data_IF_183779424304
#
_entry.id   IF_183779424304
#
_cell.length_a   1.000
_cell.length_b   1.000
_cell.length_c   1.000
_cell.angle_alpha   90.00
_cell.angle_beta   90.00
_cell.angle_gamma   90.00
#
_symmetry.space_group_name_H-M   'P 1'
#
loop_
_entity.id
_entity.type
_entity.pdbx_description
1 polymer ?
#
# COMPACT_ATOMS: atom_id res chain seq x y z
N UNK A 1 -4.02 17.97 21.16
CA UNK A 1 -5.32 17.09 20.45
C UNK A 1 -4.93 16.93 19.08
N UNK A 2 -4.78 18.54 18.39
CA UNK A 2 -5.01 18.83 16.98
C UNK A 2 -3.81 18.39 15.69
N UNK A 3 -1.77 17.96 15.77
CA UNK A 3 -1.14 17.31 16.18
C UNK A 3 -1.25 16.03 15.78
N UNK A 4 -2.08 15.32 16.43
CA UNK A 4 -2.61 13.81 16.34
C UNK A 4 -3.45 13.61 15.04
N UNK A 5 -4.40 14.64 14.85
CA UNK A 5 -5.18 14.50 13.55
C UNK A 5 -4.61 14.84 12.71
N UNK A 6 -3.64 15.82 12.80
CA UNK A 6 -3.11 16.34 11.25
C UNK A 6 -1.98 15.43 10.83
N UNK A 7 -1.57 14.44 11.80
CA UNK A 7 -0.72 13.25 11.72
C UNK A 7 -1.34 12.59 11.08
N UNK A 8 -2.50 11.87 11.33
CA UNK A 8 -3.49 11.11 10.61
C UNK A 8 -3.62 11.16 9.61
N UNK A 9 -4.17 12.67 9.12
CA UNK A 9 -4.76 13.14 7.78
C UNK A 9 -3.47 12.83 7.12
N UNK A 10 -2.47 13.51 7.01
CA UNK A 10 -1.08 13.79 6.82
C UNK A 10 -0.59 12.21 6.26
N UNK A 11 -0.78 11.13 7.32
CA UNK A 11 -0.43 9.56 6.83
C UNK A 11 -1.91 9.31 6.07
N UNK A 12 -2.89 9.63 5.99
CA UNK A 12 -3.97 8.48 5.44
C UNK A 12 -3.54 9.12 3.74
N UNK A 13 -3.37 10.18 3.48
CA UNK A 13 -2.79 11.31 2.57
C UNK A 13 -1.48 10.60 1.36
N UNK A 14 -0.44 10.36 2.24
CA UNK A 14 0.86 9.82 2.07
C UNK A 14 0.63 8.49 1.62
N UNK A 15 -0.31 7.71 2.81
CA UNK A 15 -0.40 6.36 2.17
C UNK A 15 -1.32 6.11 0.90
N UNK A 16 -2.45 7.19 0.92
CA UNK A 16 -3.15 6.89 -0.61
C UNK A 16 -2.35 7.81 -1.75
N UNK A 17 -1.31 8.26 -1.12
CA UNK A 17 -0.49 8.81 -3.05
C UNK A 17 0.97 7.67 -2.83
N UNK A 18 0.87 6.63 -2.09
CA UNK A 18 1.61 5.74 -2.18
C UNK A 18 0.89 4.39 -2.68
N UNK A 19 -0.52 4.54 -2.39
CA UNK A 19 -1.11 3.42 -3.04
C UNK A 19 -1.79 3.25 -4.00
N UNK A 20 -1.73 4.80 -4.48
CA UNK A 20 -2.43 5.31 -5.59
C UNK A 20 -1.56 6.37 -6.13
N UNK A 21 -0.93 6.06 -6.41
CA UNK A 21 0.17 6.94 -7.02
C UNK A 21 0.13 7.05 -8.26
N UNK A 22 0.26 8.83 -8.67
CA UNK A 22 0.34 9.41 -9.82
C UNK A 22 0.69 8.68 -11.12
N UNK A 23 0.27 7.57 -12.09
CA UNK A 23 0.01 7.25 -13.16
C UNK A 23 1.13 6.01 -13.31
N UNK A 24 1.73 4.95 -12.32
CA UNK A 24 2.31 3.94 -12.75
C UNK A 24 1.35 3.14 -13.68
N UNK A 25 1.49 3.46 -14.84
CA UNK A 25 0.90 3.03 -16.43
C UNK A 25 1.48 1.87 -16.91
N UNK A 26 2.09 0.54 -16.35
CA UNK A 26 2.53 -0.03 -17.11
C UNK A 26 2.12 -0.59 -18.16
N UNK A 27 2.64 -0.10 -19.73
CA UNK A 27 2.95 -0.76 -20.21
C UNK A 27 1.53 -1.94 -20.96
N UNK A 28 0.71 -1.00 -21.17
CA UNK A 28 -0.02 -1.87 -22.49
C UNK A 28 1.05 -2.18 -23.84
N UNK A 29 0.75 -3.36 -24.13
CA UNK A 29 1.56 -4.18 -25.10
C UNK A 29 1.98 -3.68 -26.31
N UNK A 30 1.19 -2.44 -26.68
CA UNK A 30 0.98 -1.86 -27.87
C UNK A 30 1.65 0.11 -28.06
N UNK A 31 2.18 0.55 -26.50
CA UNK A 31 2.31 1.57 -26.77
C UNK A 31 3.35 1.75 -25.12
N UNK A 32 4.77 1.99 -25.83
CA UNK A 32 6.20 1.99 -24.58
C UNK A 32 5.99 3.77 -24.06
N UNK A 33 4.53 4.79 -24.42
CA UNK A 33 4.48 6.12 -23.93
C UNK A 33 3.30 6.28 -22.30
N UNK A 34 4.38 5.59 -21.27
CA UNK A 34 3.92 6.54 -19.93
C UNK A 34 4.67 7.62 -19.96
N UNK A 35 3.80 8.86 -19.76
CA UNK A 35 4.87 9.94 -19.46
C UNK A 35 4.42 10.16 -18.32
N UNK A 36 4.64 9.51 -17.63
CA UNK A 36 4.55 9.99 -16.03
C UNK A 36 4.80 8.37 -15.39
N UNK A 37 5.54 7.28 -15.53
CA UNK A 37 6.08 6.56 -14.94
C UNK A 37 7.51 6.72 -14.97
N UNK A 38 7.79 7.72 -15.99
CA UNK A 38 8.79 8.12 -16.40
C UNK A 38 9.31 9.76 -15.90
N UNK A 39 8.22 10.26 -15.08
CA UNK A 39 8.45 11.41 -14.96
C UNK A 39 9.62 12.00 -13.74
N UNK A 40 10.40 12.31 -14.25
CA UNK A 40 11.53 12.56 -13.18
C UNK A 40 11.01 13.65 -11.61
N UNK A 41 9.68 14.16 -11.74
CA UNK A 41 9.34 14.63 -10.74
C UNK A 41 8.91 13.58 -9.50
N UNK A 42 8.28 12.94 -9.85
CA UNK A 42 7.40 12.26 -9.05
C UNK A 42 8.13 11.04 -8.58
N UNK A 43 9.68 10.54 -8.75
CA UNK A 43 10.76 9.77 -8.90
C UNK A 43 11.58 10.55 -7.72
N UNK A 44 11.35 11.51 -7.71
CA UNK A 44 12.30 12.70 -7.04
C UNK A 44 11.32 13.00 -5.85
N UNK A 45 10.76 13.39 -6.31
CA UNK A 45 9.48 13.25 -4.79
C UNK A 45 9.42 12.15 -3.98
N UNK A 46 9.35 11.42 -4.93
CA UNK A 46 9.09 10.13 -3.60
C UNK A 46 10.42 9.34 -2.70
N UNK A 47 11.74 9.72 -3.77
CA UNK A 47 12.97 9.67 -3.18
C UNK A 47 13.04 10.64 -2.02
N UNK A 48 12.89 11.85 -2.28
CA UNK A 48 13.31 12.80 -1.55
C UNK A 48 12.33 12.76 -0.38
N UNK A 49 10.79 12.35 -0.53
CA UNK A 49 10.01 11.97 1.00
C UNK A 49 10.59 10.70 1.82
N UNK A 50 11.38 9.83 0.88
CA UNK A 50 11.80 8.37 1.37
C UNK A 50 13.19 8.71 2.38
N UNK A 51 13.52 9.73 1.97
CA UNK A 51 14.87 10.45 2.63
C UNK A 51 14.71 10.98 3.80
N UNK A 52 13.96 11.74 3.59
CA UNK A 52 13.18 12.87 4.91
C UNK A 52 12.39 11.69 5.86
N UNK A 53 11.80 10.63 5.66
CA UNK A 53 11.32 9.48 5.80
C UNK A 53 12.32 8.85 6.83
N UNK A 54 13.34 8.33 5.94
CA UNK A 54 14.23 7.83 6.81
C UNK A 54 15.27 8.61 7.67
N UNK A 55 15.33 9.97 7.61
CA UNK A 55 16.08 10.83 8.59
C UNK A 55 15.53 10.73 9.68
N UNK A 56 13.80 11.03 9.96
CA UNK A 56 13.02 10.90 10.85
C UNK A 56 12.73 9.33 12.07
N UNK A 57 13.23 8.16 11.13
CA UNK A 57 13.62 7.03 11.93
C UNK A 57 14.68 7.15 12.48
N UNK A 58 15.70 7.85 11.77
CA UNK A 58 17.21 7.66 12.99
C UNK A 58 16.64 8.88 13.88
N UNK A 59 16.42 10.04 13.70
CA UNK A 59 16.29 10.83 14.75
C UNK A 59 15.54 10.27 16.22
N UNK A 60 16.27 10.84 17.48
CA UNK A 60 15.71 10.40 18.62
C UNK A 60 16.15 8.54 18.46
N UNK A 61 16.88 7.94 17.98
CA UNK A 61 16.87 6.83 18.26
C UNK A 61 15.63 5.62 17.64
N UNK A 62 14.51 6.34 17.20
CA UNK A 62 12.71 6.26 16.81
C UNK A 62 12.93 4.29 16.44
N UNK A 63 14.40 4.13 15.32
CA UNK A 63 14.44 3.10 15.00
C UNK A 63 14.63 1.84 15.88
N UNK A 64 15.05 2.34 16.98
CA UNK A 64 14.87 1.12 18.36
C UNK A 64 13.48 0.16 18.80
N UNK A 65 12.45 1.09 18.29
CA UNK A 65 11.20 0.56 18.71
C UNK A 65 10.55 0.08 17.21
N UNK A 66 11.54 -0.21 16.27
CA UNK A 66 10.76 -1.13 14.88
C UNK A 66 11.69 -2.67 15.41
N UNK A 67 10.62 -3.36 15.19
CA UNK A 67 10.94 -5.32 15.18
C UNK A 67 12.41 -4.94 13.78
N UNK A 68 13.05 -5.23 15.15
CA UNK A 68 14.67 -6.17 13.90
C UNK A 68 14.08 -7.62 12.84
N UNK A 69 13.21 -7.88 13.31
CA UNK A 69 13.05 -9.02 12.37
C UNK A 69 12.73 -9.20 11.00
N UNK A 70 11.20 -7.69 11.46
CA UNK A 70 10.51 -6.87 10.30
C UNK A 70 11.98 -6.18 9.31
N UNK A 71 12.44 -5.36 10.03
CA UNK A 71 13.52 -4.71 9.29
C UNK A 71 14.60 -5.46 9.01
N UNK A 72 15.11 -6.39 8.98
CA UNK A 72 16.29 -7.36 8.43
C UNK A 72 15.15 -7.70 7.23
N UNK A 73 14.07 -8.70 7.03
CA UNK A 73 13.26 -8.43 6.19
C UNK A 73 13.09 -7.76 5.23
N UNK A 74 12.87 -6.51 5.50
CA UNK A 74 12.91 -5.56 5.07
C UNK A 74 14.06 -5.30 3.92
N UNK A 75 14.78 -4.77 4.63
CA UNK A 75 16.31 -4.71 4.02
C UNK A 75 16.88 -6.08 3.11
N UNK A 76 16.68 -7.25 3.90
CA UNK A 76 16.71 -8.12 2.76
C UNK A 76 15.92 -8.40 1.53
N UNK A 77 14.81 -8.11 1.25
CA UNK A 77 14.25 -7.64 0.45
C UNK A 77 14.49 -6.49 -0.94
N UNK A 78 14.74 -5.21 0.15
CA UNK A 78 15.29 -4.17 -1.15
C UNK A 78 16.41 -4.74 -1.79
N UNK A 79 17.21 -5.33 -0.59
CA UNK A 79 19.07 -5.68 -1.42
C UNK A 79 18.59 -6.57 -2.39
N UNK A 80 17.58 -7.51 -1.80
CA UNK A 80 17.77 -8.49 -3.13
C UNK A 80 17.39 -7.71 -4.32
N UNK A 81 15.68 -6.90 -3.92
CA UNK A 81 15.56 -6.56 -5.80
C UNK A 81 16.67 -5.44 -6.03
N UNK A 82 17.33 -4.49 -5.46
CA UNK A 82 18.66 -3.88 -5.91
C UNK A 82 19.91 -4.86 -6.38
N UNK A 83 19.52 -6.14 -6.20
CA UNK A 83 20.92 -6.85 -6.42
C UNK A 83 20.57 -7.20 -8.07
N UNK A 84 19.24 -7.50 -7.83
CA UNK A 84 18.79 -7.99 -8.89
C UNK A 84 18.43 -7.68 -10.03
N UNK A 85 18.98 -6.60 -10.35
CA UNK A 85 18.90 -5.29 -11.33
C UNK A 85 20.28 -5.38 -12.36
N UNK A 86 21.41 -6.18 -11.47
CA UNK A 86 22.51 -6.74 -12.05
C UNK A 86 22.40 -7.73 -13.45
N UNK A 87 21.46 -8.55 -13.54
CA UNK A 87 20.82 -9.22 -14.69
C UNK A 87 19.27 -8.96 -15.15
N UNK A 88 18.84 -7.92 -14.82
CA UNK A 88 17.60 -7.27 -15.56
C UNK A 88 17.78 -7.09 -16.60
N UNK A 89 16.92 -7.66 -17.57
CA UNK A 89 16.33 -7.24 -18.65
C UNK A 89 16.55 -5.22 -19.26
N UNK A 90 15.95 -4.89 -18.23
CA UNK A 90 15.82 -3.59 -17.57
C UNK A 90 16.44 -2.49 -16.46
N UNK A 91 17.40 -2.39 -16.59
CA UNK A 91 18.17 -2.24 -15.13
C UNK A 91 17.39 -1.18 -14.60
N UNK A 92 17.71 0.00 -15.36
CA UNK A 92 17.01 1.32 -14.81
C UNK A 92 15.56 1.40 -14.32
N UNK A 93 14.57 0.48 -14.84
CA UNK A 93 13.49 0.64 -14.41
C UNK A 93 13.20 -0.18 -13.18
N UNK A 94 13.44 -1.53 -13.04
CA UNK A 94 14.23 -1.90 -11.80
C UNK A 94 14.66 -1.91 -11.03
N UNK A 95 15.93 -1.42 -10.95
CA UNK A 95 16.55 0.07 -9.71
C UNK A 95 15.36 0.72 -9.67
N UNK A 96 14.50 1.44 -10.08
CA UNK A 96 13.69 2.81 -9.73
C UNK A 96 12.76 1.81 -9.15
N UNK A 97 12.57 0.47 -9.17
CA UNK A 97 11.07 0.35 -8.54
C UNK A 97 11.41 -0.45 -6.85
N UNK A 98 12.95 -0.88 -7.37
CA UNK A 98 13.37 -1.53 -6.15
C UNK A 98 13.59 -0.33 -4.98
N UNK A 99 14.03 1.20 -5.70
CA UNK A 99 14.19 2.15 -4.59
C UNK A 99 12.53 2.67 -4.26
N UNK A 100 12.10 2.56 -5.01
CA UNK A 100 10.36 3.13 -4.24
C UNK A 100 10.01 2.40 -3.83
N UNK A 101 10.00 0.76 -3.43
CA UNK A 101 9.70 0.20 -2.56
C UNK A 101 10.20 0.28 -1.52
N UNK A 102 11.90 -0.08 -1.34
CA UNK A 102 12.29 0.83 -0.26
C UNK A 102 11.68 1.94 0.45
N UNK A 103 11.71 3.15 -0.26
CA UNK A 103 11.33 4.08 -0.06
C UNK A 103 9.93 4.31 0.58
N UNK A 104 8.63 3.79 0.24
CA UNK A 104 7.27 3.36 0.63
C UNK A 104 7.44 2.35 1.96
N UNK A 105 8.45 1.64 2.10
CA UNK A 105 8.46 0.83 3.40
C UNK A 105 9.14 2.05 4.95
N UNK A 106 10.03 2.75 4.39
CA UNK A 106 10.44 3.57 5.45
C UNK A 106 9.56 4.59 5.72
N UNK A 107 8.53 5.20 4.27
CA UNK A 107 7.66 5.70 4.96
C UNK A 107 6.66 5.30 6.10
N UNK A 108 6.31 3.93 5.25
CA UNK A 108 5.43 3.26 6.04
C UNK A 108 5.91 2.96 7.56
N UNK A 109 7.00 2.55 7.94
CA UNK A 109 8.19 2.35 9.16
C UNK A 109 7.97 3.98 9.70
N UNK A 110 8.15 5.00 9.56
CA UNK A 110 8.27 6.79 10.13
C UNK A 110 6.54 7.07 10.50
N UNK A 111 5.39 6.66 9.59
CA UNK A 111 4.43 7.04 9.93
C UNK A 111 3.70 5.93 11.22
N UNK A 112 3.95 4.56 10.83
CA UNK A 112 3.86 3.95 12.04
C UNK A 112 4.25 3.98 13.24
N UNK A 113 5.44 4.75 13.65
CA UNK A 113 6.40 5.37 14.47
C UNK A 113 5.61 6.17 15.45
N UNK A 114 5.23 6.87 14.25
CA UNK A 114 4.75 9.03 14.79
C UNK A 114 3.32 8.17 15.54
N UNK A 115 2.35 7.15 14.72
CA UNK A 115 0.98 7.51 15.18
C UNK A 115 0.60 6.35 16.07
N UNK A 116 1.40 5.47 16.26
CA UNK A 116 0.90 4.12 16.80
C UNK A 116 0.62 2.71 16.01
N UNK A 117 0.46 1.57 16.95
CA UNK A 117 0.08 0.69 15.99
C UNK A 117 -1.21 0.70 15.07
N UNK A 118 -2.47 0.78 16.06
CA UNK A 118 -3.88 1.40 15.93
C UNK A 118 -3.82 2.48 14.94
N UNK A 119 -3.37 3.45 15.34
CA UNK A 119 -3.76 4.93 14.48
C UNK A 119 -3.22 4.56 12.73
N UNK A 120 -2.24 3.93 12.75
CA UNK A 120 -1.44 3.09 11.55
C UNK A 120 -2.17 2.44 10.48
N UNK A 121 -2.53 1.14 11.33
CA UNK A 121 -3.48 0.47 10.86
C UNK A 121 -4.64 0.92 10.00
N UNK A 122 -5.70 2.18 10.92
CA UNK A 122 -6.66 2.70 10.35
C UNK A 122 -6.49 4.09 9.49
N UNK A 123 -5.11 4.10 9.32
CA UNK A 123 -4.76 5.24 8.12
C UNK A 123 -4.17 4.60 6.62
N UNK A 124 -3.89 3.26 6.71
CA UNK A 124 -3.61 2.72 6.23
C UNK A 124 -4.75 1.60 5.30
N UNK A 125 -5.84 1.37 6.57
CA UNK A 125 -7.02 1.19 5.26
C UNK A 125 -7.72 2.42 4.96
N UNK A 126 -7.64 3.65 5.34
CA UNK A 126 -8.29 4.73 4.68
C UNK A 126 -7.39 4.77 3.57
N UNK A 127 -6.47 4.90 3.35
CA UNK A 127 -5.56 4.90 2.44
C UNK A 127 -5.52 4.22 1.10
N UNK A 128 -5.67 3.03 1.67
CA UNK A 128 -6.03 1.80 0.07
C UNK A 128 -7.00 1.94 -0.28
N UNK A 129 -8.68 2.72 0.65
CA UNK A 129 -9.78 2.48 -0.13
C UNK A 129 -9.74 3.69 -0.29
N UNK A 130 -9.45 5.01 -0.20
CA UNK A 130 -9.04 6.04 -1.01
C UNK A 130 -8.39 5.58 -2.46
N UNK A 131 -7.62 4.76 -2.38
CA UNK A 131 -6.99 4.40 -3.73
C UNK A 131 -7.61 3.63 -4.49
N UNK A 132 -8.28 2.45 -3.80
CA UNK A 132 -9.49 1.58 -4.70
C UNK A 132 -10.71 1.98 -5.10
N UNK A 133 -11.36 3.35 -4.15
CA UNK A 133 -12.16 4.08 -4.59
C UNK A 133 -11.95 4.96 -5.72
N UNK A 134 -10.86 5.80 -5.72
CA UNK A 134 -10.69 6.38 -6.63
C UNK A 134 -10.18 5.79 -8.17
N UNK A 135 -9.84 4.76 -8.09
CA UNK A 135 -9.80 3.77 -9.32
C UNK A 135 -10.97 3.31 -9.59
N UNK A 136 -11.89 2.71 -9.19
CA UNK A 136 -13.46 2.67 -9.37
C UNK A 136 -13.83 3.87 -10.42
N UNK A 137 -13.78 5.19 -9.62
CA UNK A 137 -14.48 6.52 -10.24
C UNK A 137 -13.88 6.29 -11.44
N UNK A 138 -12.21 6.51 -11.46
CA UNK A 138 -11.49 6.83 -13.00
C UNK A 138 -11.74 5.93 -14.18
N UNK A 139 -11.93 4.81 -13.88
CA UNK A 139 -12.43 3.66 -14.82
C UNK A 139 -13.93 4.06 -15.09
N UNK A 140 -15.18 4.26 -14.35
CA UNK A 140 -16.06 4.04 -14.53
C UNK A 140 -16.54 5.57 -15.32
N UNK A 141 -15.38 6.55 -14.83
CA UNK A 141 -15.55 8.06 -16.09
C UNK A 141 -14.53 7.92 -17.10
N UNK A 142 -14.51 6.82 -17.57
CA UNK A 142 -13.33 6.52 -18.73
C UNK A 142 -12.11 7.89 -19.02
N UNK A 143 -11.84 7.53 -17.89
CA UNK A 143 -10.27 8.61 -17.65
C UNK A 143 -9.13 7.72 -18.68
N UNK A 144 -8.45 8.58 -19.24
CA UNK A 144 -7.56 7.92 -20.22
C UNK A 144 -6.85 7.38 -19.81
N UNK A 145 -6.21 6.08 -20.28
CA UNK A 145 -5.34 4.58 -19.94
C UNK A 145 -6.02 3.79 -18.85
N UNK A 146 -7.34 3.88 -18.24
CA UNK A 146 -7.68 3.26 -17.32
C UNK A 146 -8.48 1.91 -18.24
N UNK A 147 -9.00 2.38 -19.24
CA UNK A 147 -9.21 1.27 -20.09
C UNK A 147 -8.16 0.83 -21.19
N UNK A 148 -8.34 -0.44 -21.78
CA UNK A 148 -8.11 -0.87 -23.35
C UNK A 148 -8.36 -0.56 -24.35
N UNK A 149 -7.57 -0.96 -25.54
CA UNK A 149 -8.72 -0.62 -26.34
C UNK A 149 -10.07 -1.51 -26.75
N UNK A 150 -10.44 -2.86 -26.27
CA UNK A 150 -11.42 -3.83 -25.90
C UNK A 150 -11.94 -3.62 -25.17
N UNK A 151 -11.84 -2.33 -23.94
CA UNK A 151 -12.83 -1.65 -23.59
C UNK A 151 -12.68 -2.52 -21.67
N UNK A 152 -11.09 -3.10 -21.78
CA UNK A 152 -11.00 -4.52 -20.63
C UNK A 152 -10.41 -3.45 -19.47
N UNK A 153 -10.36 -3.21 -18.06
CA UNK A 153 -9.31 -2.43 -17.52
C UNK A 153 -8.08 -2.29 -17.67
N UNK A 154 -7.29 -1.39 -17.62
CA UNK A 154 -6.18 -1.56 -18.29
C UNK A 154 -5.17 -0.57 -17.38
N UNK A 155 -3.92 -0.68 -16.39
CA UNK A 155 -2.85 -0.33 -15.83
C UNK A 155 -2.82 -1.10 -14.45
N UNK A 156 -1.59 -0.50 -13.97
CA UNK A 156 -1.47 -0.81 -12.32
C UNK A 156 -2.38 -0.41 -11.73
N UNK A 157 -3.39 0.51 -11.53
CA UNK A 157 -4.51 0.70 -10.39
C UNK A 157 -5.39 0.52 -10.92
N UNK A 158 -5.53 -0.08 -12.39
CA UNK A 158 -7.04 0.11 -12.60
C UNK A 158 -7.29 -1.58 -13.12
N UNK A 159 -6.09 -2.28 -13.81
CA UNK A 159 -6.22 -3.69 -13.75
C UNK A 159 -6.65 -4.45 -12.63
N UNK A 160 -7.63 -5.21 -12.69
CA UNK A 160 -8.56 -6.30 -11.76
C UNK A 160 -7.26 -6.85 -10.85
N UNK A 161 -6.28 -7.31 -11.33
CA UNK A 161 -5.41 -8.25 -10.41
C UNK A 161 -4.36 -7.63 -9.77
N UNK A 162 -4.16 -5.64 -10.02
CA UNK A 162 -3.69 -5.53 -9.35
C UNK A 162 -4.48 -5.27 -7.96
N UNK A 163 -5.52 -4.26 -8.52
CA UNK A 163 -6.80 -3.96 -7.52
C UNK A 163 -7.48 -5.04 -6.53
N UNK A 164 -7.06 -6.43 -7.15
CA UNK A 164 -7.04 -6.96 -5.94
C UNK A 164 -5.92 -7.30 -4.91
N UNK A 165 -5.07 -7.29 -5.26
CA UNK A 165 -4.01 -7.23 -4.41
C UNK A 165 -3.51 -6.25 -3.32
N UNK A 166 -4.68 -4.82 -3.61
CA UNK A 166 -4.84 -4.02 -2.83
C UNK A 166 -6.31 -4.27 -1.94
N UNK A 167 -7.11 -4.67 -2.67
CA UNK A 167 -8.11 -5.36 -1.66
C UNK A 167 -7.91 -6.33 -1.13
N UNK A 168 -7.06 -7.17 -1.12
CA UNK A 168 -6.78 -8.23 -0.31
C UNK A 168 -5.75 -7.69 0.72
N UNK A 169 -5.11 -6.68 0.53
CA UNK A 169 -3.86 -6.03 1.77
C UNK A 169 -5.28 -5.62 2.27
N UNK A 170 -5.95 -4.45 2.04
CA UNK A 170 -7.10 -3.88 3.06
C UNK A 170 -7.64 -4.95 3.60
N UNK A 171 -8.24 -5.97 3.23
CA UNK A 171 -8.92 -7.07 3.78
C UNK A 171 -8.41 -7.25 5.22
N UNK A 172 -6.79 -8.12 4.75
CA UNK A 172 -5.87 -8.22 6.06
C UNK A 172 -5.71 -7.19 7.29
N UNK A 173 -5.84 -5.88 6.56
CA UNK A 173 -5.48 -4.83 7.43
C UNK A 173 -6.92 -4.55 8.59
N UNK A 174 -7.91 -4.83 7.83
CA UNK A 174 -9.76 -4.58 7.96
C UNK A 174 -9.74 -5.68 8.82
N UNK A 175 -8.93 -7.00 9.17
CA UNK A 175 -9.63 -8.02 9.76
C UNK A 175 -8.79 -7.86 10.78
N UNK A 176 -7.51 -7.21 10.84
CA UNK A 176 -6.83 -6.91 12.40
C UNK A 176 -7.53 -6.02 13.12
N UNK A 177 -8.27 -4.89 12.39
CA UNK A 177 -8.37 -3.75 13.08
C UNK A 177 -10.34 -4.20 13.69
N UNK A 178 -10.66 -5.59 12.99
CA UNK A 178 -11.97 -5.59 13.47
C UNK A 178 -11.39 -6.33 15.02
N UNK A 179 -10.43 -7.08 14.88
CA UNK A 179 -10.17 -8.07 16.28
C UNK A 179 -10.06 -6.97 16.97
N UNK A 180 -9.31 -5.92 16.69
CA UNK A 180 -9.00 -4.93 18.13
C UNK A 180 -10.29 -4.22 18.59
N UNK A 181 -11.21 -4.15 17.31
CA UNK A 181 -12.55 -3.48 17.83
C UNK A 181 -13.70 -4.56 18.40
N UNK A 182 -13.42 -5.91 18.35
CA UNK A 182 -14.29 -6.92 19.31
C UNK A 182 -13.67 -6.62 20.99
N UNK A 183 -12.28 -6.67 20.75
CA UNK A 183 -12.14 -6.69 22.26
C UNK A 183 -12.36 -5.16 23.03
N UNK A 184 -12.76 -4.25 22.48
CA UNK A 184 -13.14 -2.98 23.29
C UNK A 184 -14.68 -3.11 23.43
N UNK A 185 -15.52 -4.05 23.80
CA UNK A 185 -16.70 -3.94 24.43
C UNK A 185 -17.12 -2.45 25.26
N UNK A 186 -18.18 -1.80 24.79
CA UNK A 186 -18.52 -0.48 25.15
C UNK A 186 -18.35 0.84 24.43
N UNK A 187 -17.24 0.39 23.29
CA UNK A 187 -17.04 1.85 22.87
C UNK A 187 -18.09 2.16 21.57
N UNK A 188 -18.54 3.75 21.65
CA UNK A 188 -19.68 3.85 21.29
C UNK A 188 -19.65 3.70 19.78
N UNK A 189 -18.58 3.95 19.03
CA UNK A 189 -18.30 3.94 17.60
C UNK A 189 -18.23 2.26 17.36
N UNK A 190 -18.14 1.37 18.32
CA UNK A 190 -17.48 0.28 17.65
C UNK A 190 -18.60 -0.64 16.67
N UNK A 191 -19.62 -0.32 17.10
CA UNK A 191 -20.96 -0.64 16.02
C UNK A 191 -20.43 -0.04 14.85
N UNK A 192 -20.71 0.72 14.44
CA UNK A 192 -20.33 1.51 13.21
C UNK A 192 -19.48 1.18 12.62
N UNK A 193 -18.09 0.92 13.33
CA UNK A 193 -16.61 0.53 12.82
C UNK A 193 -16.77 -0.46 11.99
N UNK A 194 -17.32 -1.56 13.01
CA UNK A 194 -17.74 -3.21 12.31
C UNK A 194 -18.03 -3.06 11.08
N UNK A 195 -19.92 -2.45 10.91
CA UNK A 195 -20.38 -1.92 9.77
C UNK A 195 -19.55 -1.63 8.56
N UNK A 196 -19.04 -0.64 9.36
CA UNK A 196 -18.20 0.07 7.96
C UNK A 196 -17.15 -1.04 7.50
N UNK A 197 -16.01 -2.00 8.11
CA UNK A 197 -15.46 -2.54 7.77
C UNK A 197 -16.50 -3.65 6.96
N UNK A 198 -17.42 -4.16 7.87
CA UNK A 198 -17.79 -4.89 7.05
C UNK A 198 -18.52 -4.81 5.53
N UNK A 199 -18.80 -4.03 5.56
CA UNK A 199 -19.01 -3.13 4.29
C UNK A 199 -18.13 -3.51 3.12
N UNK A 200 -17.00 -2.51 3.68
CA UNK A 200 -15.97 -2.34 2.67
C UNK A 200 -15.57 -4.21 2.33
N UNK A 201 -15.08 -4.87 3.70
CA UNK A 201 -15.00 -6.17 3.24
C UNK A 201 -15.80 -7.33 2.18
N UNK A 202 -17.23 -7.09 1.96
CA UNK A 202 -17.62 -7.22 0.19
C UNK A 202 -17.55 -6.90 -0.42
N UNK A 203 -17.26 -5.19 -0.76
CA UNK A 203 -16.94 -4.81 -1.95
C UNK A 203 -15.15 -5.66 -2.15
N UNK A 204 -14.28 -5.66 -1.64
CA UNK A 204 -12.81 -6.22 -1.52
C UNK A 204 -12.81 -7.78 -1.66
N UNK A 205 -13.77 -8.26 -1.12
CA UNK A 205 -14.13 -9.90 -1.35
C UNK A 205 -14.77 -9.89 -2.69
N UNK A 206 -15.33 -9.35 -3.43
CA UNK A 206 -16.06 -9.27 -4.61
C UNK A 206 -14.80 -8.98 -5.88
N UNK A 207 -13.53 -7.89 -5.35
CA UNK A 207 -12.63 -7.25 -6.49
C UNK A 207 -11.81 -8.44 -6.30
N UNK A 208 -11.54 -9.33 -4.94
CA UNK A 208 -10.48 -10.44 -5.30
C UNK A 208 -10.87 -11.54 -6.01
N UNK A 209 -12.93 -12.24 -5.67
CA UNK A 209 -13.04 -12.96 -6.71
C UNK A 209 -12.96 -12.94 -8.02
N UNK A 210 -13.28 -11.26 -8.61
CA UNK A 210 -13.48 -10.86 -9.42
C UNK A 210 -12.37 -10.87 -10.83
N UNK A 211 -10.83 -11.54 -9.84
CA UNK A 211 -9.58 -10.92 -10.81
C UNK A 211 -9.25 -12.43 -11.33
N UNK A 212 -9.64 -13.11 -11.21
CA UNK A 212 -9.13 -14.58 -11.69
C UNK A 212 -7.84 -15.09 -11.47
N UNK A 213 -7.05 -14.66 -10.69
CA UNK A 213 -5.75 -14.24 -10.17
C UNK A 213 -5.36 -14.64 -9.30
N UNK A 214 -4.50 -15.95 -8.67
CA UNK A 214 -4.13 -16.41 -7.36
C UNK A 214 -3.04 -15.62 -6.95
N UNK A 215 -2.21 -14.53 -7.21
CA UNK A 215 -1.53 -13.59 -6.40
C UNK A 215 -2.12 -13.01 -4.96
N UNK A 216 -3.15 -12.49 -5.55
CA UNK A 216 -3.77 -11.85 -4.51
C UNK A 216 -3.81 -12.91 -3.21
N UNK A 217 -4.41 -13.96 -3.36
CA UNK A 217 -4.73 -15.05 -2.15
C UNK A 217 -3.57 -15.37 -1.84
N UNK A 218 -2.22 -15.78 -2.50
CA UNK A 218 -1.47 -16.37 -2.36
C UNK A 218 -0.67 -15.14 -1.50
N UNK A 219 -0.72 -14.08 -1.55
CA UNK A 219 -0.15 -12.43 -1.01
C UNK A 219 -0.84 -12.80 0.21
N UNK A 220 -2.29 -12.89 0.24
CA UNK A 220 -2.92 -12.86 1.69
C UNK A 220 -2.26 -13.90 2.83
N UNK A 221 -2.18 -14.93 2.49
CA UNK A 221 -2.23 -16.05 2.98
C UNK A 221 -0.90 -16.50 3.74
N UNK A 222 0.35 -15.36 2.69
CA UNK A 222 1.57 -15.01 3.41
C UNK A 222 1.43 -14.10 4.28
N UNK A 223 1.05 -13.20 4.24
CA UNK A 223 0.73 -12.14 5.14
C UNK A 223 0.04 -12.78 6.46
N UNK A 224 -0.60 -13.36 5.78
CA UNK A 224 -1.55 -13.93 7.51
C UNK A 224 -1.12 -14.95 8.13
N UNK A 225 0.33 -15.96 7.80
CA UNK A 225 0.93 -16.47 8.24
C UNK A 225 2.20 -16.04 9.01
N UNK A 226 2.62 -14.95 8.45
CA UNK A 226 3.37 -13.55 8.49
C UNK A 226 2.90 -12.88 10.12
N UNK A 227 1.52 -12.27 9.85
CA UNK A 227 1.34 -11.66 11.00
C UNK A 227 0.65 -12.68 12.26
N UNK A 228 0.01 -13.59 12.09
CA UNK A 228 -0.15 -15.23 12.90
C UNK A 228 0.93 -15.70 13.73
N UNK A 229 2.11 -15.78 13.13
CA UNK A 229 3.79 -16.13 13.96
C UNK A 229 4.29 -14.88 14.64
N UNK A 230 4.07 -13.67 14.32
CA UNK A 230 4.39 -12.82 14.76
C UNK A 230 3.72 -12.27 16.27
N UNK A 231 2.42 -13.02 16.34
CA UNK A 231 1.39 -12.61 17.22
C UNK A 231 1.62 -14.00 18.28
N UNK A 232 2.21 -14.90 17.75
CA UNK A 232 2.44 -16.29 18.85
C UNK A 232 3.94 -16.14 19.28
N UNK A 233 4.66 -14.88 19.10
CA UNK A 233 6.08 -15.32 19.09
C UNK A 233 5.87 -14.02 20.14
#
# INVERSE_FOLDING_TARGET
MPARRVAFVGAVAVLAALTGGPLLRIRTWWSYEDPLATDPLLVAVLALAGVVAFVAVLEDGHWRRLDRRAVAFAAALVGWLVVGTLWSLDRAETLRQALQIGAALVIGAAVALRLGLTAWRWALWCGLHVGLAWSVVAIYLHRPGTLDRRGDWAGVFFNRNSLALYAALALLVGGLLAVDLIDRRGHPIRLLALVVLGGAAIVDVRLVAGSDALTPLVALLAAALAAGSAWLA
#
